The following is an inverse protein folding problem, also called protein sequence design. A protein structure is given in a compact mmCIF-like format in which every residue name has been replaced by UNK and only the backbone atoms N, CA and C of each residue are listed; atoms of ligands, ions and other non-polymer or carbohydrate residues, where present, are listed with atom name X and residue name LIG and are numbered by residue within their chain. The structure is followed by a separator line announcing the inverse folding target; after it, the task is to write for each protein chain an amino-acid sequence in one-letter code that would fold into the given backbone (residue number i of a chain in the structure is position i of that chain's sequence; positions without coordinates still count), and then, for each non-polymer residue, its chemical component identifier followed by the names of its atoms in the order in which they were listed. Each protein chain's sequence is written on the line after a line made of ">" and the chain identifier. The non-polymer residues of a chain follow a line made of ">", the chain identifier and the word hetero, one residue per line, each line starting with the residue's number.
data_IF_126083682555
#
_entry.id   IF_126083682555
#
_cell.length_a   1.000
_cell.length_b   1.000
_cell.length_c   1.000
_cell.angle_alpha   90.00
_cell.angle_beta   90.00
_cell.angle_gamma   90.00
#
_symmetry.space_group_name_H-M   'P 1'
#
loop_
_entity.id
_entity.type
_entity.pdbx_description
1 polymer ?
#
# COMPACT_ATOMS: atom_id res chain seq x y z
N UNK A 1 -38.27 26.26 -45.19
CA UNK A 1 -38.33 25.99 -44.02
C UNK A 1 -37.96 25.08 -43.98
N UNK A 2 -36.23 24.97 -43.29
CA UNK A 2 -35.10 24.01 -42.77
C UNK A 2 -34.60 24.13 -41.66
N UNK A 3 -34.93 25.50 -41.11
CA UNK A 3 -34.12 25.96 -39.55
C UNK A 3 -34.30 25.56 -38.10
N UNK A 4 -35.07 25.31 -37.68
CA UNK A 4 -36.00 24.77 -36.75
C UNK A 4 -36.02 23.41 -36.23
N UNK A 5 -35.70 22.40 -36.69
CA UNK A 5 -36.08 21.32 -36.55
C UNK A 5 -34.36 20.81 -35.49
N UNK A 6 -33.40 21.53 -35.61
CA UNK A 6 -32.26 21.16 -34.88
C UNK A 6 -31.79 21.22 -33.24
N UNK A 7 -32.92 22.73 -33.13
CA UNK A 7 -32.38 23.12 -31.77
C UNK A 7 -33.45 22.54 -30.86
N UNK A 8 -34.44 21.48 -31.23
CA UNK A 8 -35.49 21.26 -30.36
C UNK A 8 -34.78 19.13 -29.81
N UNK A 9 -34.27 18.52 -30.89
CA UNK A 9 -33.53 17.39 -29.90
C UNK A 9 -31.96 17.95 -29.40
N UNK A 10 -31.53 18.73 -29.06
CA UNK A 10 -30.43 19.18 -28.59
C UNK A 10 -30.96 19.32 -26.88
N UNK A 11 -32.24 20.32 -26.52
CA UNK A 11 -32.12 20.36 -25.72
C UNK A 11 -33.29 18.89 -24.95
N UNK A 12 -33.98 18.42 -25.22
CA UNK A 12 -34.33 16.83 -25.24
C UNK A 12 -33.77 16.13 -24.57
N UNK A 13 -32.29 15.73 -25.58
CA UNK A 13 -31.29 15.25 -24.80
C UNK A 13 -30.78 15.23 -23.67
N UNK A 14 -30.21 16.58 -23.61
CA UNK A 14 -29.95 17.41 -22.31
C UNK A 14 -30.62 16.88 -21.30
N UNK A 15 -31.90 17.20 -21.24
CA UNK A 15 -32.91 17.23 -20.21
C UNK A 15 -33.20 15.40 -19.21
N UNK A 16 -32.91 14.60 -20.04
CA UNK A 16 -32.53 12.97 -19.57
C UNK A 16 -31.22 12.76 -19.79
N UNK A 17 -30.50 13.25 -19.89
CA UNK A 17 -29.17 12.37 -19.51
C UNK A 17 -28.75 13.23 -18.46
N UNK A 18 -28.92 14.25 -17.63
CA UNK A 18 -28.75 15.32 -16.23
C UNK A 18 -29.52 14.13 -15.34
N UNK A 19 -30.97 14.00 -15.24
CA UNK A 19 -31.42 13.25 -14.37
C UNK A 19 -30.86 11.82 -14.25
N UNK A 20 -30.43 11.10 -15.34
CA UNK A 20 -30.01 9.84 -15.66
C UNK A 20 -28.67 9.64 -14.58
N UNK A 21 -27.56 10.40 -15.07
CA UNK A 21 -26.09 11.13 -14.41
C UNK A 21 -26.56 11.13 -12.74
N UNK A 22 -26.87 11.88 -12.73
CA UNK A 22 -27.54 12.38 -10.77
C UNK A 22 -28.22 11.19 -10.30
N UNK A 23 -28.91 9.77 -10.76
CA UNK A 23 -29.24 8.85 -10.55
C UNK A 23 -28.44 7.91 -10.18
N UNK A 24 -27.18 8.17 -10.64
CA UNK A 24 -25.77 7.20 -10.49
C UNK A 24 -25.18 7.42 -9.11
N UNK A 25 -25.14 8.52 -8.84
CA UNK A 25 -24.52 9.21 -7.86
C UNK A 25 -25.26 8.89 -6.81
N UNK A 26 -27.04 8.98 -6.53
CA UNK A 26 -27.84 8.73 -5.12
C UNK A 26 -27.33 7.31 -4.38
N UNK A 27 -27.02 5.95 -5.30
CA UNK A 27 -26.72 4.50 -4.18
C UNK A 27 -25.56 4.62 -3.86
N UNK A 28 -24.47 4.83 -3.10
CA UNK A 28 -23.85 4.82 -2.29
C UNK A 28 -23.47 3.32 -1.81
N UNK A 29 -22.86 2.62 -2.97
CA UNK A 29 -22.51 1.26 -2.93
C UNK A 29 -20.99 1.03 -1.72
N UNK A 30 -21.39 0.26 -1.24
CA UNK A 30 -20.17 0.09 -0.04
C UNK A 30 -19.14 -0.30 -1.24
N UNK A 31 -17.76 0.81 -0.94
CA UNK A 31 -16.63 0.66 -1.72
C UNK A 31 -15.83 -0.61 -1.44
N UNK A 32 -15.82 -1.73 -1.90
CA UNK A 32 -15.55 -2.72 -1.47
C UNK A 32 -13.83 -3.28 -2.18
N UNK A 33 -13.41 -1.67 -2.41
CA UNK A 33 -11.90 -1.18 -3.19
C UNK A 33 -11.06 -0.75 -1.98
N UNK A 34 -10.96 -1.22 -0.94
CA UNK A 34 -10.32 -0.54 0.44
C UNK A 34 -9.25 -1.78 1.04
N UNK A 35 -8.04 -0.65 1.75
CA UNK A 35 -7.29 -2.27 1.94
C UNK A 35 -7.50 -2.95 3.18
N UNK A 36 -7.13 -3.57 3.36
CA UNK A 36 -7.59 -4.86 3.86
C UNK A 36 -7.23 -4.41 5.71
N UNK A 37 -6.17 -3.90 6.33
CA UNK A 37 -6.26 -3.07 7.63
C UNK A 37 -7.09 -2.05 7.74
N UNK A 38 -7.62 -1.57 6.87
CA UNK A 38 -9.04 -0.31 7.02
C UNK A 38 -10.62 -0.71 6.95
N UNK A 39 -10.36 -2.23 6.47
CA UNK A 39 -11.71 -2.79 6.20
C UNK A 39 -11.43 -3.74 8.16
N UNK A 40 -10.80 -3.87 8.67
CA UNK A 40 -10.43 -4.39 9.81
C UNK A 40 -10.52 -3.59 10.99
N UNK A 41 -10.18 -2.00 11.30
CA UNK A 41 -10.42 -1.00 12.04
C UNK A 41 -11.54 -0.31 11.80
N UNK A 42 -12.13 -0.11 10.41
CA UNK A 42 -12.91 0.98 10.30
C UNK A 42 -12.60 2.41 10.20
N UNK A 43 -11.32 2.04 10.17
CA UNK A 43 -9.95 3.49 9.75
C UNK A 43 -10.25 4.31 8.85
N UNK A 44 -9.98 5.68 8.44
CA UNK A 44 -9.49 6.43 6.84
C UNK A 44 -8.32 6.29 6.71
N UNK A 45 -8.06 6.12 5.54
CA UNK A 45 -6.44 5.99 5.20
C UNK A 45 -5.31 6.83 6.22
N UNK A 46 -5.76 8.16 6.11
CA UNK A 46 -5.38 9.48 6.66
C UNK A 46 -5.29 8.87 7.97
N UNK A 47 -5.93 8.30 8.81
CA UNK A 47 -5.43 7.58 9.95
C UNK A 47 -4.62 7.18 10.19
N UNK A 48 -3.84 6.11 9.47
CA UNK A 48 -3.00 5.33 9.28
C UNK A 48 -2.35 5.55 8.40
N UNK A 49 -2.32 6.09 7.32
CA UNK A 49 -0.83 7.00 6.22
C UNK A 49 -0.93 8.17 6.41
N UNK A 50 0.42 9.16 6.49
CA UNK A 50 0.57 10.33 6.51
C UNK A 50 -0.28 10.74 4.82
N UNK A 51 -0.97 11.93 4.93
CA UNK A 51 -1.38 12.09 4.09
C UNK A 51 -2.61 11.20 3.28
N UNK A 52 -2.94 10.07 3.55
CA UNK A 52 -3.91 9.17 3.26
C UNK A 52 -3.35 8.24 1.70
N UNK A 53 -2.00 8.45 1.50
CA UNK A 53 -1.34 7.93 0.41
C UNK A 53 -0.24 7.62 0.81
N UNK A 54 0.47 6.31 -0.33
CA UNK A 54 1.97 5.82 0.61
C UNK A 54 2.01 5.20 1.64
N UNK A 55 2.98 4.22 1.89
CA UNK A 55 3.30 3.35 3.12
C UNK A 55 3.67 4.52 4.69
N UNK A 56 4.07 5.22 4.36
CA UNK A 56 4.55 6.42 5.49
C UNK A 56 3.50 6.74 6.83
N UNK A 57 3.63 5.93 8.06
CA UNK A 57 2.64 5.77 8.79
C UNK A 57 2.59 6.76 9.63
N UNK A 58 1.48 7.31 10.07
CA UNK A 58 1.29 8.07 11.35
C UNK A 58 1.29 7.73 12.54
N UNK A 59 1.00 8.34 13.62
CA UNK A 59 1.30 7.56 15.08
C UNK A 59 0.41 6.60 14.77
N UNK A 60 -0.66 6.21 14.61
CA UNK A 60 -1.76 5.23 15.05
C UNK A 60 -1.45 4.26 13.75
N UNK A 61 -0.70 4.80 13.11
CA UNK A 61 -0.13 3.39 12.07
C UNK A 61 0.74 2.95 12.32
N UNK A 62 1.37 3.67 13.24
CA UNK A 62 2.69 2.75 14.44
C UNK A 62 1.82 2.02 15.03
N UNK A 63 1.71 3.01 15.74
CA UNK A 63 0.50 1.93 17.00
C UNK A 63 -0.04 0.39 16.91
N UNK A 64 -1.07 0.58 15.39
CA UNK A 64 -1.19 -1.00 14.63
C UNK A 64 -0.40 -1.58 14.27
N UNK A 65 0.91 -1.31 13.97
CA UNK A 65 2.08 -2.27 13.56
C UNK A 65 2.58 -2.54 14.90
N UNK A 66 3.23 -1.80 16.07
CA UNK A 66 3.94 -1.97 16.91
C UNK A 66 3.00 -3.20 18.05
N UNK A 67 1.38 -3.07 17.90
CA UNK A 67 0.57 -3.88 18.40
C UNK A 67 -0.27 -5.26 17.79
N UNK A 68 0.78 -6.03 16.93
CA UNK A 68 0.86 -6.56 16.23
C UNK A 68 -0.24 -7.05 14.88
N UNK A 69 -0.50 -5.44 14.46
CA UNK A 69 -2.27 -5.59 13.39
C UNK A 69 -3.04 -5.97 14.01
N UNK A 70 -3.27 -6.42 15.50
CA UNK A 70 -4.31 -6.65 16.03
C UNK A 70 -5.41 -6.30 16.32
N UNK A 71 -5.35 -5.14 16.18
CA UNK A 71 -6.96 -4.32 16.00
C UNK A 71 -8.01 -4.31 15.41
N UNK A 72 -9.09 -4.34 16.15
CA UNK A 72 -10.54 -4.96 15.30
C UNK A 72 -10.69 -6.09 15.15
N UNK A 73 -12.00 -6.22 14.31
CA UNK A 73 -12.04 -7.89 14.09
C UNK A 73 -12.59 -7.78 12.68
N UNK A 74 -12.23 -8.86 12.06
CA UNK A 74 -12.70 -9.50 10.66
C UNK A 74 -13.61 -10.56 11.10
N UNK A 75 -14.91 -11.00 10.73
CA UNK A 75 -16.03 -12.09 10.66
C UNK A 75 -15.35 -12.89 9.72
N UNK A 76 -15.03 -12.27 8.42
CA UNK A 76 -14.94 -13.14 7.57
C UNK A 76 -13.03 -12.97 6.86
N UNK A 77 -12.17 -14.21 6.46
CA UNK A 77 -10.98 -13.83 6.04
C UNK A 77 -10.75 -13.38 5.22
N UNK A 78 -11.57 -13.96 4.24
CA UNK A 78 -11.76 -13.23 2.23
C UNK A 78 -11.68 -11.73 2.75
N UNK A 79 -11.97 -10.82 3.69
CA UNK A 79 -11.80 -9.48 3.76
C UNK A 79 -10.05 -8.93 3.81
N UNK A 80 -9.53 -9.73 4.52
CA UNK A 80 -8.09 -9.63 4.60
C UNK A 80 -7.15 -9.60 3.50
N UNK A 81 -7.84 -10.20 2.26
CA UNK A 81 -6.88 -9.90 1.29
C UNK A 81 -7.43 -8.37 0.44
N UNK A 82 -6.24 -7.77 -0.17
CA UNK A 82 -7.07 -6.48 -1.12
C UNK A 82 -5.93 -6.42 -2.26
N UNK A 83 -6.39 -5.72 -3.24
CA UNK A 83 -5.15 -5.82 -4.64
C UNK A 83 -5.07 -4.41 -4.64
N UNK A 84 -4.36 -3.96 -5.22
CA UNK A 84 -3.40 -2.49 -6.05
C UNK A 84 -2.73 -2.71 -7.44
N UNK A 85 -3.23 -2.16 -8.14
CA UNK A 85 -2.29 -1.78 -10.03
C UNK A 85 -1.74 -0.43 -8.88
N UNK A 86 -0.77 -0.28 -9.60
CA UNK A 86 0.47 0.64 -9.73
C UNK A 86 0.55 1.13 -11.01
N UNK A 87 0.76 2.03 -11.97
CA UNK A 87 1.13 2.12 -13.25
C UNK A 87 0.78 3.92 -13.31
N UNK A 88 1.69 3.90 -14.59
CA UNK A 88 1.67 5.65 -14.91
C UNK A 88 2.48 5.81 -16.08
N UNK A 89 2.04 7.07 -16.79
CA UNK A 89 3.00 7.61 -17.97
C UNK A 89 4.24 8.66 -17.44
N UNK A 90 5.38 8.25 -18.59
CA UNK A 90 7.00 8.77 -18.05
C UNK A 90 7.47 9.02 -19.19
N UNK A 91 7.38 10.33 -19.16
CA UNK A 91 8.18 11.66 -19.95
C UNK A 91 9.16 11.76 -19.95
N UNK A 92 10.36 11.70 -20.59
CA UNK A 92 11.75 12.39 -20.10
C UNK A 92 11.88 13.63 -21.55
N UNK A 93 12.74 14.32 -20.83
CA UNK A 93 13.57 15.76 -21.40
C UNK A 93 13.76 15.03 -22.89
N UNK A 94 14.85 14.44 -22.97
CA UNK A 94 15.78 13.26 -24.16
C UNK A 94 15.46 12.51 -23.91
N UNK A 95 15.47 11.59 -24.99
CA UNK A 95 15.24 9.89 -24.99
C UNK A 95 16.49 9.28 -24.38
N UNK A 96 15.79 7.92 -23.68
CA UNK A 96 16.66 7.36 -23.11
C UNK A 96 17.60 6.59 -23.90
N UNK A 97 18.79 6.50 -23.52
CA UNK A 97 19.91 5.63 -24.59
C UNK A 97 19.18 3.91 -24.60
N UNK A 98 19.52 3.69 -25.84
CA UNK A 98 19.48 2.23 -25.90
C UNK A 98 19.78 1.24 -24.76
N UNK A 99 21.15 1.56 -24.22
CA UNK A 99 21.47 0.61 -22.99
C UNK A 99 20.71 0.91 -21.58
N UNK A 100 19.64 1.44 -21.53
CA UNK A 100 19.14 1.78 -20.33
C UNK A 100 18.10 2.11 -20.85
N UNK A 101 17.07 1.27 -22.02
CA UNK A 101 15.95 1.18 -22.21
C UNK A 101 15.34 -0.09 -21.34
N UNK A 102 13.85 -0.44 -21.06
CA UNK A 102 13.64 -1.66 -20.37
C UNK A 102 13.08 -2.52 -21.24
N UNK A 103 13.14 -3.68 -21.55
CA UNK A 103 12.08 -4.88 -22.91
C UNK A 103 11.13 -4.46 -22.81
N UNK A 104 10.75 -4.29 -24.33
CA UNK A 104 9.29 -3.76 -24.68
C UNK A 104 8.55 -2.46 -24.19
N UNK A 105 9.68 -1.62 -24.21
CA UNK A 105 9.18 -0.14 -23.88
C UNK A 105 10.26 0.90 -24.58
N UNK A 106 9.41 1.63 -25.19
CA UNK A 106 10.47 2.83 -26.05
C UNK A 106 11.50 3.60 -25.36
N UNK A 107 11.62 4.24 -26.07
CA UNK A 107 13.19 5.44 -25.38
C UNK A 107 12.57 6.20 -24.49
N UNK A 108 10.99 6.69 -24.46
CA UNK A 108 10.36 7.83 -24.11
C UNK A 108 9.01 7.78 -23.95
N UNK A 109 8.09 8.71 -23.63
CA UNK A 109 6.62 8.19 -23.62
C UNK A 109 5.53 7.07 -23.43
N UNK A 110 6.31 6.47 -22.46
CA UNK A 110 5.89 4.76 -22.31
C UNK A 110 4.69 5.09 -21.37
N UNK A 111 3.36 4.40 -21.49
CA UNK A 111 2.43 4.01 -20.49
C UNK A 111 3.05 2.57 -19.92
N UNK A 112 2.86 2.49 -18.46
CA UNK A 112 3.33 1.16 -17.95
C UNK A 112 2.36 0.82 -16.77
N UNK A 113 2.38 -0.33 -16.78
CA UNK A 113 2.07 -0.89 -15.01
C UNK A 113 2.09 -1.47 -14.87
N UNK A 114 3.32 -0.55 -13.54
CA UNK A 114 4.75 -0.66 -12.85
C UNK A 114 4.24 -2.16 -11.95
N UNK A 115 3.10 -1.99 -11.10
CA UNK A 115 3.33 -3.57 -10.35
C UNK A 115 1.36 -3.83 -10.04
N UNK A 116 1.15 -4.88 -10.10
CA UNK A 116 0.12 -5.61 -9.80
C UNK A 116 0.44 -6.54 -8.35
N UNK A 117 -0.22 -6.02 -7.52
CA UNK A 117 0.43 -6.72 -5.73
C UNK A 117 -1.39 -6.97 -5.19
N UNK A 118 -1.34 -8.33 -4.66
CA UNK A 118 -2.06 -8.66 -3.79
C UNK A 118 -1.69 -8.57 -2.59
N UNK A 119 -2.25 -8.24 -1.58
CA UNK A 119 -2.19 -8.98 0.07
C UNK A 119 -2.65 -9.48 1.07
N UNK A 120 -2.37 -9.76 1.72
CA UNK A 120 -3.05 -10.96 2.69
C UNK A 120 -2.36 -10.09 4.39
N UNK A 121 -3.53 -9.18 5.16
CA UNK A 121 -3.23 -8.42 6.19
C UNK A 121 -4.43 -8.56 6.92
N UNK A 122 -3.93 -8.53 8.53
CA UNK A 122 -4.75 -8.24 9.43
C UNK A 122 -4.91 -9.25 10.10
N UNK A 123 -5.56 -9.47 11.81
CA UNK A 123 -5.30 -10.11 12.47
C UNK A 123 -5.73 -11.40 12.82
N UNK A 124 -4.84 -12.17 12.34
CA UNK A 124 -5.26 -13.85 13.08
C UNK A 124 -5.81 -14.38 13.85
N UNK A 125 -5.06 -14.24 15.31
CA UNK A 125 -5.36 -14.49 16.42
C UNK A 125 -5.58 -13.50 17.26
N UNK A 126 -5.98 -13.19 18.45
CA UNK A 126 -5.83 -12.32 19.44
C UNK A 126 -4.69 -11.33 19.52
N UNK A 127 -3.38 -11.99 19.67
CA UNK A 127 -2.35 -11.54 19.75
C UNK A 127 -1.34 -11.97 18.51
N UNK A 128 -2.12 -11.66 17.85
CA UNK A 128 -0.47 -12.12 16.37
C UNK A 128 -1.82 -11.85 15.28
N UNK A 129 -1.00 -10.86 14.31
CA UNK A 129 -1.27 -10.51 12.71
C UNK A 129 -0.28 -10.56 11.87
N UNK A 130 -0.34 -10.15 10.90
CA UNK A 130 0.39 -10.24 9.80
C UNK A 130 0.27 -9.01 9.07
N UNK A 131 0.99 -8.54 8.18
CA UNK A 131 1.01 -7.97 6.57
C UNK A 131 2.10 -8.91 5.52
N UNK A 132 1.33 -9.02 4.46
CA UNK A 132 2.79 -9.78 3.27
C UNK A 132 1.39 -9.04 2.10
N UNK A 133 2.73 -9.34 1.40
CA UNK A 133 2.12 -8.34 -0.29
C UNK A 133 3.33 -9.82 -1.32
N UNK A 134 2.13 -10.31 -2.17
CA UNK A 134 2.70 -10.70 -3.46
C UNK A 134 2.58 -9.92 -5.03
N UNK A 135 3.62 -9.51 -5.57
CA UNK A 135 3.81 -8.56 -6.55
C UNK A 135 4.23 -9.15 -7.71
N UNK A 136 3.48 -8.66 -8.95
CA UNK A 136 3.77 -8.78 -10.29
C UNK A 136 4.56 -7.74 -10.78
N UNK A 137 5.51 -7.70 -11.43
CA UNK A 137 6.13 -6.78 -12.13
C UNK A 137 5.93 -6.32 -13.40
N UNK A 138 5.22 -5.23 -13.75
CA UNK A 138 4.59 -5.40 -15.58
C UNK A 138 5.56 -4.75 -16.13
N UNK A 139 7.02 -4.14 -15.58
CA UNK A 139 7.76 -3.71 -16.30
C UNK A 139 9.08 -4.42 -16.58
N UNK A 140 9.13 -5.68 -15.69
CA UNK A 140 10.50 -6.51 -15.46
C UNK A 140 9.44 -7.84 -15.50
N UNK A 141 8.62 -8.01 -16.21
CA UNK A 141 7.53 -9.61 -16.44
C UNK A 141 8.07 -10.55 -15.68
N UNK A 142 7.88 -10.29 -14.36
CA UNK A 142 8.43 -11.26 -13.12
C UNK A 142 7.19 -10.81 -12.15
N UNK A 143 7.10 -12.33 -11.57
CA UNK A 143 6.26 -12.60 -10.17
C UNK A 143 7.43 -12.70 -8.53
N UNK A 144 7.06 -11.49 -7.90
CA UNK A 144 8.20 -11.79 -6.42
C UNK A 144 6.84 -11.79 -5.59
N UNK A 145 7.77 -12.23 -3.94
CA UNK A 145 7.08 -12.54 -2.96
C UNK A 145 7.64 -11.21 -2.53
N UNK A 146 6.63 -10.44 -2.03
CA UNK A 146 7.26 -9.02 -1.25
C UNK A 146 7.83 -8.67 -0.14
N UNK A 147 7.35 -8.00 0.76
CA UNK A 147 7.42 -7.91 1.98
C UNK A 147 6.44 -8.87 2.95
N UNK A 148 7.04 -8.98 3.91
CA UNK A 148 6.46 -10.26 4.73
C UNK A 148 6.46 -9.99 6.48
N UNK A 149 5.73 -9.52 7.08
CA UNK A 149 5.91 -9.30 8.13
C UNK A 149 4.64 -10.05 9.25
N UNK A 150 5.31 -10.92 10.08
CA UNK A 150 4.34 -11.23 11.47
C UNK A 150 4.36 -10.92 12.34
N UNK A 151 3.65 -10.54 13.41
CA UNK A 151 3.95 -10.25 14.60
C UNK A 151 3.42 -11.04 15.76
N UNK A 152 3.61 -11.47 16.91
CA UNK A 152 2.89 -11.67 18.34
C UNK A 152 3.35 -10.72 19.12
N UNK A 153 2.56 -10.53 19.63
CA UNK A 153 2.72 -9.35 21.08
C UNK A 153 1.68 -10.15 21.86
N UNK A 154 1.83 -9.23 23.13
CA UNK A 154 1.67 -9.22 24.27
C UNK A 154 2.06 -8.10 25.56
N UNK A 155 0.63 -7.82 25.92
CA UNK A 155 0.98 -6.28 26.77
C UNK A 155 1.18 -6.70 28.31
N UNK A 156 2.12 -6.36 29.01
CA UNK A 156 2.46 -6.61 30.15
C UNK A 156 2.17 -5.19 31.24
N UNK A 157 3.01 -4.99 32.38
CA UNK A 157 3.61 -3.97 32.90
C UNK A 157 4.58 -4.38 33.63
N UNK A 158 5.93 -3.27 33.45
CA UNK A 158 7.08 -3.54 34.23
C UNK A 158 7.06 -2.22 34.81
N UNK A 159 8.17 -2.08 35.89
CA UNK A 159 7.74 -1.77 37.26
C UNK A 159 6.83 -0.06 36.86
N UNK A 160 5.71 -0.86 36.92
CA UNK A 160 4.26 -0.11 36.97
C UNK A 160 3.95 0.72 35.76
N UNK A 161 4.23 0.73 34.49
CA UNK A 161 3.87 1.35 33.62
C UNK A 161 3.84 0.04 32.53
N UNK A 162 2.95 0.29 31.66
CA UNK A 162 2.85 -0.60 30.18
C UNK A 162 4.00 -1.06 29.18
N UNK A 163 4.11 -2.11 28.97
CA UNK A 163 4.91 -2.56 28.22
C UNK A 163 4.05 -3.45 27.42
N UNK A 164 4.47 -3.29 25.83
CA UNK A 164 4.52 -4.00 24.57
C UNK A 164 5.42 -4.69 24.73
N UNK A 165 5.26 -6.09 24.39
CA UNK A 165 6.25 -7.19 23.70
C UNK A 165 5.77 -8.23 22.77
N UNK A 166 7.12 -7.85 21.94
CA UNK A 166 6.51 -8.84 21.05
C UNK A 166 7.66 -9.51 20.06
N UNK A 167 7.33 -10.41 19.01
CA UNK A 167 8.10 -11.12 18.40
C UNK A 167 7.73 -10.75 17.01
N UNK A 168 8.61 -10.33 15.96
CA UNK A 168 8.18 -10.31 14.62
C UNK A 168 9.30 -11.33 14.01
N UNK A 169 8.72 -12.02 12.54
CA UNK A 169 9.14 -13.13 11.58
C UNK A 169 8.89 -12.18 10.21
N UNK A 170 9.73 -11.74 9.40
CA UNK A 170 10.32 -11.17 8.22
C UNK A 170 10.44 -11.58 7.32
N UNK A 171 10.71 -11.48 5.84
CA UNK A 171 11.98 -11.56 4.99
C UNK A 171 12.51 -10.38 4.89
N UNK A 172 12.26 -9.28 5.57
CA UNK A 172 13.33 -7.91 5.12
C UNK A 172 13.60 -7.54 6.82
N UNK A 173 14.74 -6.90 6.39
CA UNK A 173 14.82 -6.93 8.18
C UNK A 173 14.83 -5.45 7.97
N UNK A 174 14.22 -5.01 7.39
CA UNK A 174 14.00 -3.36 7.59
C UNK A 174 12.55 -2.81 7.89
N UNK A 175 12.14 -3.88 7.17
CA UNK A 175 10.06 -4.17 7.22
C UNK A 175 9.85 -3.84 8.80
N UNK A 176 10.63 -4.11 9.39
CA UNK A 176 10.28 -4.47 11.29
C UNK A 176 10.27 -2.89 11.56
N UNK A 177 10.89 -1.86 11.17
CA UNK A 177 11.35 -0.79 11.93
C UNK A 177 9.41 0.39 11.60
N UNK A 178 9.38 0.67 13.06
CA UNK A 178 8.11 0.97 13.16
C UNK A 178 8.40 2.94 12.52
N UNK A 179 9.26 3.48 12.24
CA UNK A 179 9.78 5.16 11.61
C UNK A 179 9.90 4.94 10.65
N UNK A 180 10.44 4.05 9.56
CA UNK A 180 10.24 4.11 8.36
C UNK A 180 11.72 4.70 7.94
N UNK A 181 12.24 4.37 8.95
CA UNK A 181 13.83 5.52 8.67
C UNK A 181 14.67 4.34 8.15
N UNK A 182 14.49 2.80 7.85
CA UNK A 182 15.16 1.83 7.00
C UNK A 182 14.43 1.53 6.01
N UNK A 183 15.11 1.21 4.95
CA UNK A 183 14.54 1.35 3.37
C UNK A 183 13.63 0.82 2.80
N UNK A 184 13.07 -0.22 3.67
CA UNK A 184 11.47 -0.95 3.66
C UNK A 184 10.38 -0.27 2.61
N UNK A 185 10.20 0.86 3.61
CA UNK A 185 9.24 1.81 3.53
C UNK A 185 9.92 3.85 2.86
N UNK A 186 10.98 3.60 2.65
CA UNK A 186 11.40 5.27 2.37
C UNK A 186 11.34 5.68 1.57
N UNK A 187 11.00 6.99 1.46
CA UNK A 187 10.93 7.80 0.19
C UNK A 187 12.03 7.69 -0.30
N UNK A 188 11.19 8.16 -1.90
CA UNK A 188 10.49 8.20 -3.09
C UNK A 188 9.27 6.82 -2.51
N UNK A 189 8.33 7.23 -2.51
CA UNK A 189 7.12 5.39 -2.29
C UNK A 189 6.46 5.25 -3.62
N UNK A 190 6.57 6.27 -4.78
CA UNK A 190 5.66 5.92 -5.88
C UNK A 190 6.81 6.59 -7.31
N UNK A 191 7.26 5.82 -7.79
CA UNK A 191 8.27 5.84 -9.11
C UNK A 191 8.12 5.34 -10.09
N UNK A 192 8.44 5.56 -11.18
CA UNK A 192 8.53 4.79 -12.35
C UNK A 192 9.53 3.81 -13.02
N UNK A 193 9.44 2.36 -12.84
CA UNK A 193 10.54 1.59 -12.94
C UNK A 193 11.10 1.69 -14.55
N UNK A 194 10.49 2.53 -15.01
CA UNK A 194 11.06 2.97 -16.35
C UNK A 194 12.15 3.85 -16.06
N UNK A 195 12.44 4.68 -15.20
CA UNK A 195 13.64 6.00 -15.11
C UNK A 195 14.58 4.84 -14.22
N UNK A 196 15.72 5.66 -15.01
CA UNK A 196 17.12 5.02 -14.27
C UNK A 196 16.99 5.51 -12.94
N UNK A 197 17.55 4.41 -11.86
CA UNK A 197 17.61 4.74 -10.75
C UNK A 197 19.42 4.70 -10.18
N UNK A 198 19.30 5.14 -9.15
CA UNK A 198 21.27 5.07 -8.86
C UNK A 198 20.83 3.54 -8.16
N UNK A 199 22.11 2.84 -8.35
CA UNK A 199 22.39 1.56 -8.28
C UNK A 199 22.74 1.17 -7.07
N UNK A 200 23.42 2.22 -6.17
CA UNK A 200 23.98 2.38 -4.72
C UNK A 200 22.71 2.71 -3.59
N UNK A 201 22.54 1.47 -3.01
CA UNK A 201 21.78 1.37 -1.70
C UNK A 201 22.60 0.76 -0.64
N UNK A 202 22.26 1.19 1.07
CA UNK A 202 22.33 0.75 2.18
C UNK A 202 22.18 -1.09 2.13
N UNK A 203 23.05 -1.93 1.93
CA UNK A 203 23.62 -3.17 1.78
C UNK A 203 22.48 -3.92 2.61
N UNK A 204 21.80 -3.11 3.58
CA UNK A 204 20.37 -4.28 4.35
C UNK A 204 19.34 -3.80 3.61
N UNK A 205 19.30 -2.74 2.39
CA UNK A 205 18.22 -3.16 1.77
C UNK A 205 18.11 -4.28 0.54
N UNK A 206 19.49 -4.40 0.53
CA UNK A 206 19.86 -5.91 -0.68
C UNK A 206 19.11 -6.87 0.25
N UNK A 207 18.83 -6.90 2.04
CA UNK A 207 18.75 -8.35 2.25
C UNK A 207 17.18 -8.55 1.97
N UNK A 208 16.64 -7.84 1.43
CA UNK A 208 15.08 -7.33 1.49
C UNK A 208 14.65 -8.77 0.56
N UNK A 209 13.64 -9.82 0.83
CA UNK A 209 13.09 -10.94 0.17
C UNK A 209 14.39 -11.75 0.02
N UNK A 210 15.58 -11.98 0.32
CA UNK A 210 16.53 -12.69 0.36
C UNK A 210 17.33 -13.41 1.74
N UNK A 211 16.42 -12.97 2.77
CA UNK A 211 16.40 -13.63 3.92
C UNK A 211 15.57 -13.64 5.02
N UNK A 212 15.39 -14.50 5.83
CA UNK A 212 14.46 -13.97 6.92
C UNK A 212 14.57 -14.06 8.29
N UNK A 213 14.07 -12.94 8.75
CA UNK A 213 14.16 -12.39 9.83
C UNK A 213 13.28 -12.87 11.21
N UNK A 214 14.32 -12.94 12.69
CA UNK A 214 13.44 -12.64 13.61
C UNK A 214 14.32 -11.85 14.41
N UNK A 215 13.03 -11.50 15.07
CA UNK A 215 13.43 -10.03 16.09
C UNK A 215 12.35 -10.15 17.21
N UNK A 216 12.75 -9.97 18.80
CA UNK A 216 12.39 -9.47 19.83
C UNK A 216 12.54 -7.82 19.62
N UNK A 217 11.01 -7.62 20.05
CA UNK A 217 11.03 -5.86 20.46
C UNK A 217 10.12 -5.81 21.35
N UNK A 218 10.41 -4.17 22.24
CA UNK A 218 9.04 -4.25 23.05
C UNK A 218 9.22 -2.32 23.04
N UNK A 219 7.88 -2.05 23.59
CA UNK A 219 7.85 -0.84 24.07
C UNK A 219 7.41 -0.54 25.02
N UNK A 220 8.31 0.28 25.95
CA UNK A 220 8.25 0.87 27.19
C UNK A 220 7.68 1.97 27.53
N UNK A 221 6.28 2.22 28.10
CA UNK A 221 5.37 3.49 28.22
C UNK A 221 5.35 4.71 27.43
N UNK A 222 5.13 4.15 26.08
CA UNK A 222 5.21 4.49 24.89
C UNK A 222 6.32 5.74 24.91
N UNK A 223 7.44 5.29 25.00
CA UNK A 223 8.54 6.47 25.29
C UNK A 223 9.78 5.55 24.90
N UNK A 224 9.99 4.60 25.60
CA UNK A 224 11.51 3.72 25.05
C UNK A 224 11.09 2.26 24.28
N UNK A 225 11.46 2.38 22.99
CA UNK A 225 11.83 1.05 22.04
C UNK A 225 12.91 0.71 21.78
N UNK A 226 13.10 -1.02 21.77
CA UNK A 226 14.31 -1.66 21.58
C UNK A 226 13.50 -2.89 21.07
#
# INVERSE_FOLDING_TARGET
>A
MKHALHKSMTTALAVTIVPFASALVMFPTPAHAIPAFARQTGQACDMCHVGGFGPQLTSYGRELKLNGYTWGNVKNRLKEFSAMIYGGMSHYSKDLPAAMQTTHYGANNNWAVDQISLFYAGKIVDNMGLFSQATYSGTGDSYSWDNTDIRYVKDTMLAGKPLVVGVDVNNNPSVQDLWQTAPAWTFPWATTALAPSVGTSPYIGGMAQTTGGLGLYGMWDDSIYA
#
